data_IF_459566030340
#
_entry.id   IF_459566030340
#
_cell.length_a   1.000
_cell.length_b   1.000
_cell.length_c   1.000
_cell.angle_alpha   90.00
_cell.angle_beta   90.00
_cell.angle_gamma   90.00
#
_symmetry.space_group_name_H-M   'P 1'
#
loop_
_entity.id
_entity.type
_entity.pdbx_description
1 polymer ?
#
# COMPACT_ATOMS: atom_id res chain seq x y z
N UNK A 1 -9.09 -40.02 -25.62
CA UNK A 1 -10.39 -40.62 -24.72
C UNK A 1 -9.52 -40.18 -22.84
N UNK A 2 -9.07 -39.39 -22.50
CA UNK A 2 -9.23 -39.07 -21.14
C UNK A 2 -9.56 -37.21 -20.70
N UNK A 3 -10.80 -37.07 -21.22
CA UNK A 3 -10.72 -35.96 -20.38
C UNK A 3 -10.56 -35.65 -18.80
N UNK A 4 -9.74 -34.92 -18.58
CA UNK A 4 -10.45 -34.40 -16.81
C UNK A 4 -10.55 -33.08 -16.87
N UNK A 5 -11.73 -32.49 -17.01
CA UNK A 5 -12.73 -31.66 -16.67
C UNK A 5 -12.08 -31.11 -15.34
N UNK A 6 -11.16 -29.79 -15.52
CA UNK A 6 -11.08 -29.07 -14.41
C UNK A 6 -12.21 -28.57 -13.26
N UNK A 7 -12.76 -29.37 -12.55
CA UNK A 7 -14.06 -29.13 -11.65
C UNK A 7 -13.90 -27.65 -11.13
N UNK A 8 -15.06 -26.38 -11.73
CA UNK A 8 -15.24 -25.16 -11.55
C UNK A 8 -15.87 -24.79 -10.57
N UNK A 9 -16.40 -25.40 -9.56
CA UNK A 9 -17.52 -25.46 -8.47
C UNK A 9 -17.57 -24.47 -6.90
N UNK A 10 -16.34 -24.10 -7.52
CA UNK A 10 -15.82 -23.49 -5.85
C UNK A 10 -16.41 -21.82 -5.86
N UNK A 11 -17.36 -21.52 -6.80
CA UNK A 11 -17.52 -19.97 -7.37
C UNK A 11 -19.43 -20.41 -6.73
N UNK A 12 -19.48 -20.52 -5.69
CA UNK A 12 -21.56 -20.82 -5.36
C UNK A 12 -21.63 -20.05 -3.78
N UNK A 13 -21.22 -19.03 -3.76
CA UNK A 13 -21.51 -18.15 -2.71
C UNK A 13 -22.97 -17.51 -2.78
N UNK A 14 -23.80 -18.57 -1.94
CA UNK A 14 -25.32 -18.53 -2.47
C UNK A 14 -25.89 -16.74 -2.55
N UNK A 15 -26.52 -16.17 -3.65
CA UNK A 15 -26.38 -14.82 -3.86
C UNK A 15 -27.77 -13.93 -2.84
N UNK A 16 -27.71 -12.80 -2.76
CA UNK A 16 -28.26 -11.89 -2.08
C UNK A 16 -27.97 -11.25 -3.60
N UNK A 17 -28.80 -11.65 -4.31
CA UNK A 17 -28.53 -9.98 -5.58
C UNK A 17 -28.62 -8.89 -5.29
N UNK A 18 -27.19 -8.29 -4.85
CA UNK A 18 -27.53 -6.88 -5.04
C UNK A 18 -27.41 -6.16 -6.00
N UNK A 19 -28.25 -5.47 -6.51
CA UNK A 19 -28.92 -4.65 -7.38
C UNK A 19 -27.81 -3.70 -7.87
N UNK A 20 -26.27 -3.53 -6.73
CA UNK A 20 -25.81 -2.46 -6.90
C UNK A 20 -25.15 -2.57 -7.99
N UNK A 21 -23.97 -1.64 -8.71
CA UNK A 21 -23.16 -1.70 -9.19
C UNK A 21 -21.88 -2.32 -9.31
N UNK A 22 -21.23 -3.46 -10.04
CA UNK A 22 -20.07 -4.03 -9.26
C UNK A 22 -18.92 -3.29 -9.00
N UNK A 23 -18.74 -3.42 -8.31
CA UNK A 23 -17.93 -2.33 -7.25
C UNK A 23 -15.94 -2.94 -7.83
N UNK A 24 -15.72 -1.48 -8.41
CA UNK A 24 -14.05 -1.78 -8.92
C UNK A 24 -13.35 -2.17 -7.90
N UNK A 25 -12.27 -2.83 -8.71
CA UNK A 25 -10.96 -3.57 -7.53
C UNK A 25 -9.88 -2.23 -7.06
N UNK A 26 -10.04 -1.70 -6.35
CA UNK A 26 -8.72 -0.84 -5.14
C UNK A 26 -7.31 -1.47 -5.73
N UNK A 27 -6.44 -0.61 -6.73
CA UNK A 27 -5.16 -1.68 -6.65
C UNK A 27 -4.62 -0.27 -5.69
N UNK A 28 -3.73 -0.41 -4.76
CA UNK A 28 -2.98 0.11 -4.17
C UNK A 28 -1.64 0.17 -4.60
N UNK A 29 -1.11 1.53 -5.49
CA UNK A 29 0.58 1.21 -5.29
C UNK A 29 1.03 1.90 -4.23
N UNK A 30 2.15 1.35 -3.36
CA UNK A 30 3.11 2.23 -2.53
C UNK A 30 3.74 3.20 -3.26
N UNK A 31 4.38 2.77 -4.34
CA UNK A 31 4.79 4.30 -5.15
C UNK A 31 4.46 4.68 -5.07
N UNK A 32 5.76 6.16 -5.41
CA UNK A 32 5.27 6.83 -6.32
C UNK A 32 4.85 7.04 -7.90
N UNK A 33 3.71 7.58 -8.62
CA UNK A 33 3.04 7.42 -10.12
C UNK A 33 4.84 7.24 -10.72
N UNK A 34 5.49 8.45 -10.28
CA UNK A 34 7.12 9.01 -11.16
C UNK A 34 7.79 7.71 -11.08
N UNK A 35 8.19 7.47 -9.73
CA UNK A 35 8.58 6.20 -9.64
C UNK A 35 8.15 4.09 -10.11
N UNK A 36 6.57 4.35 -10.59
CA UNK A 36 6.01 3.56 -10.94
C UNK A 36 6.61 3.36 -12.65
N UNK A 37 5.92 4.76 -13.20
CA UNK A 37 6.85 4.80 -14.52
C UNK A 37 8.30 4.52 -14.47
N UNK A 38 8.99 4.86 -13.98
CA UNK A 38 10.17 4.52 -13.32
C UNK A 38 10.31 3.21 -13.86
N UNK A 39 10.11 2.47 -13.05
CA UNK A 39 9.85 1.24 -12.81
C UNK A 39 9.70 0.59 -14.37
N UNK A 40 8.70 0.88 -15.73
CA UNK A 40 8.20 0.56 -16.35
C UNK A 40 9.15 0.24 -17.33
N UNK A 41 10.29 1.42 -17.92
CA UNK A 41 11.45 1.60 -18.23
C UNK A 41 11.96 0.37 -18.12
N UNK A 42 12.01 -0.52 -17.02
CA UNK A 42 13.27 -1.14 -16.66
C UNK A 42 12.14 -2.97 -16.50
N UNK A 43 11.22 -2.98 -17.65
CA UNK A 43 10.06 -4.24 -17.33
C UNK A 43 9.29 -4.42 -16.84
N UNK A 44 9.24 -3.62 -15.33
CA UNK A 44 8.35 -3.86 -14.48
C UNK A 44 7.01 -2.53 -14.86
N UNK A 45 6.31 -1.97 -14.34
CA UNK A 45 5.42 -0.83 -14.68
C UNK A 45 4.27 -0.66 -13.08
N UNK A 46 3.08 -0.18 -13.82
CA UNK A 46 2.09 0.03 -12.94
C UNK A 46 0.80 -0.40 -14.28
N UNK A 47 -0.45 -1.42 -13.26
CA UNK A 47 -1.43 -1.09 -14.18
C UNK A 47 -2.08 -0.27 -14.82
N UNK A 48 -3.26 -0.05 -15.82
CA UNK A 48 -4.02 1.41 -16.18
C UNK A 48 -5.30 1.01 -16.45
N UNK A 49 -6.16 2.05 -15.71
CA UNK A 49 -7.43 1.46 -15.79
C UNK A 49 -8.01 1.58 -17.23
N UNK A 50 -7.15 1.56 -18.40
CA UNK A 50 -7.71 1.53 -20.17
C UNK A 50 -7.76 0.07 -20.32
N UNK A 51 -7.07 -0.64 -19.56
CA UNK A 51 -6.38 -2.21 -19.97
C UNK A 51 -7.17 -3.00 -18.41
N UNK A 52 -7.42 -2.18 -17.21
CA UNK A 52 -8.46 -3.11 -15.76
C UNK A 52 -9.42 -1.98 -15.58
N UNK A 53 -10.55 -1.72 -16.88
CA UNK A 53 -11.82 -1.33 -16.28
C UNK A 53 -12.60 -1.17 -14.94
N UNK A 54 -11.83 -2.46 -14.54
CA UNK A 54 -12.77 -2.70 -13.36
C UNK A 54 -11.89 -2.36 -12.23
N UNK A 55 -11.25 -1.98 -12.55
CA UNK A 55 -10.10 -0.96 -11.31
C UNK A 55 -9.92 0.26 -10.94
N UNK A 56 -9.69 0.85 -9.93
CA UNK A 56 -9.10 2.10 -9.87
C UNK A 56 -7.57 1.80 -9.07
N UNK A 57 -6.58 2.71 -9.84
CA UNK A 57 -5.31 3.02 -9.04
C UNK A 57 -4.87 4.14 -8.31
N UNK A 58 -4.64 3.52 -7.38
CA UNK A 58 -4.20 4.87 -6.12
C UNK A 58 -2.78 4.77 -5.75
N UNK A 59 -1.76 5.82 -5.71
CA UNK A 59 -0.47 5.82 -5.89
C UNK A 59 -0.24 6.61 -4.13
N UNK A 60 0.63 5.61 -3.39
CA UNK A 60 0.60 6.17 -1.76
C UNK A 60 2.13 7.09 -1.47
N UNK A 61 2.38 6.89 -2.69
CA UNK A 61 3.89 7.68 -2.19
C UNK A 61 5.21 7.47 -1.21
N UNK A 62 4.92 6.27 -1.03
CA UNK A 62 5.76 5.88 0.19
C UNK A 62 7.48 5.73 -0.91
N UNK A 63 8.20 6.08 0.14
CA UNK A 63 9.75 6.19 0.09
C UNK A 63 10.53 4.80 -0.33
N UNK A 64 11.27 4.69 -0.73
CA UNK A 64 12.21 3.20 -1.21
C UNK A 64 12.92 3.07 -0.20
N UNK A 65 13.54 1.62 0.47
CA UNK A 65 14.41 1.50 1.41
C UNK A 65 15.35 2.45 1.40
N UNK A 66 16.21 2.60 0.45
CA UNK A 66 17.06 3.95 0.49
C UNK A 66 17.16 4.86 1.26
N UNK A 67 15.66 5.49 0.95
CA UNK A 67 15.21 6.89 1.60
C UNK A 67 15.04 6.57 3.06
N UNK A 68 14.10 5.64 3.55
CA UNK A 68 13.98 4.91 4.67
C UNK A 68 15.33 5.11 5.74
N UNK A 69 15.97 4.41 4.93
CA UNK A 69 17.33 3.79 5.71
C UNK A 69 18.22 5.54 6.11
N UNK A 70 18.43 6.13 4.92
CA UNK A 70 18.92 7.38 5.24
C UNK A 70 17.92 8.71 6.02
N UNK A 71 16.69 8.53 6.13
CA UNK A 71 15.75 8.60 6.67
C UNK A 71 16.34 8.25 8.52
N UNK A 72 16.31 7.56 8.40
CA UNK A 72 16.90 6.56 9.59
C UNK A 72 17.99 7.27 10.58
N UNK A 73 18.84 7.05 9.45
CA UNK A 73 20.23 7.53 9.90
C UNK A 73 20.46 9.17 10.36
N UNK A 74 19.67 9.77 9.93
CA UNK A 74 19.65 11.03 10.40
C UNK A 74 18.09 11.57 12.18
N UNK A 75 17.54 10.46 11.71
CA UNK A 75 16.91 10.71 12.76
C UNK A 75 17.95 10.17 13.88
N UNK A 76 18.58 9.07 13.64
CA UNK A 76 19.31 8.94 14.83
C UNK A 76 20.40 9.91 15.07
N UNK A 77 21.03 10.66 14.44
CA UNK A 77 22.16 11.57 14.40
C UNK A 77 21.30 13.04 15.35
N UNK A 78 20.15 13.06 15.05
CA UNK A 78 19.49 14.01 15.88
C UNK A 78 19.20 13.73 17.10
N UNK A 79 19.17 12.25 17.46
CA UNK A 79 18.38 11.80 18.83
C UNK A 79 19.75 11.33 19.81
N UNK A 80 21.16 11.32 18.95
CA UNK A 80 22.26 11.60 19.84
C UNK A 80 22.97 12.42 20.12
N UNK A 81 22.56 13.83 19.36
CA UNK A 81 22.91 15.14 20.14
C UNK A 81 22.65 15.67 21.81
N UNK A 82 23.42 16.43 22.03
CA UNK A 82 22.67 17.64 23.11
C UNK A 82 21.74 18.16 22.15
N UNK A 83 20.05 17.76 23.00
CA UNK A 83 19.08 19.17 22.15
C UNK A 83 19.49 20.29 22.30
N UNK A 84 19.12 21.04 21.16
CA UNK A 84 19.34 22.24 20.79
C UNK A 84 17.48 22.67 21.36
N UNK A 85 16.69 23.15 22.26
CA UNK A 85 15.41 23.68 21.97
C UNK A 85 14.51 24.20 21.00
N UNK A 86 15.15 25.37 20.70
CA UNK A 86 15.37 25.97 19.25
C UNK A 86 15.06 25.65 18.35
N UNK A 87 16.05 24.40 18.01
CA UNK A 87 16.15 23.90 16.29
C UNK A 87 15.76 22.30 16.33
N UNK A 88 15.13 22.08 17.59
CA UNK A 88 15.33 20.10 17.64
C UNK A 88 14.13 19.38 17.05
N UNK A 89 12.70 20.34 16.68
CA UNK A 89 11.77 20.31 16.14
C UNK A 89 12.00 20.34 14.58
N UNK A 90 12.77 21.29 13.99
CA UNK A 90 13.30 21.34 12.81
C UNK A 90 14.40 20.14 12.63
N UNK A 91 15.14 20.22 13.25
CA UNK A 91 16.01 18.86 12.75
C UNK A 91 15.37 17.35 12.91
N UNK A 92 14.59 17.26 13.84
CA UNK A 92 13.57 16.13 14.01
C UNK A 92 12.78 16.38 12.38
N UNK A 93 12.44 17.52 11.83
CA UNK A 93 11.08 17.53 10.53
C UNK A 93 12.06 16.95 9.40
N UNK A 94 13.49 17.82 9.30
CA UNK A 94 14.65 17.52 8.62
C UNK A 94 14.63 15.69 7.89
N UNK A 95 14.74 15.16 8.92
CA UNK A 95 14.67 13.78 8.87
C UNK A 95 13.96 13.33 8.15
N UNK A 96 13.13 13.66 8.23
CA UNK A 96 11.29 13.01 7.42
C UNK A 96 10.79 12.07 7.76
N UNK A 97 11.45 11.42 8.85
CA UNK A 97 10.91 9.93 9.75
C UNK A 97 9.45 9.79 9.63
N UNK A 98 8.74 10.95 10.10
CA UNK A 98 7.41 10.92 11.08
C UNK A 98 6.09 11.35 9.35
N UNK A 99 6.99 12.01 8.44
CA UNK A 99 6.39 11.78 7.17
C UNK A 99 6.32 10.88 6.73
N UNK A 100 7.27 9.75 6.68
CA UNK A 100 7.30 8.13 6.69
C UNK A 100 6.35 7.55 6.84
N UNK A 101 6.40 7.58 7.78
CA UNK A 101 5.43 6.90 9.35
C UNK A 101 3.94 7.05 8.88
N UNK A 102 3.71 8.67 8.76
CA UNK A 102 2.64 9.59 8.54
C UNK A 102 1.90 8.19 7.11
N UNK A 103 2.30 8.74 6.06
CA UNK A 103 2.30 7.84 4.63
C UNK A 103 2.08 6.42 4.92
N UNK A 104 2.77 5.53 5.67
CA UNK A 104 2.27 4.44 5.85
C UNK A 104 1.25 4.06 6.52
N UNK A 105 0.54 4.64 7.18
CA UNK A 105 -0.28 4.45 8.45
C UNK A 105 -1.68 5.53 7.72
N UNK A 106 -1.11 6.04 7.10
CA UNK A 106 -2.30 6.62 6.15
C UNK A 106 -2.78 5.21 5.02
N UNK A 107 -2.04 4.57 4.35
CA UNK A 107 -2.07 3.50 3.49
C UNK A 107 -2.94 2.35 4.00
N UNK A 108 -2.17 2.39 4.97
CA UNK A 108 -3.22 1.37 5.89
C UNK A 108 -4.78 1.65 6.39
N UNK A 109 -5.03 2.65 6.98
CA UNK A 109 -6.17 3.55 7.23
C UNK A 109 -7.09 3.60 5.94
N UNK A 110 -6.46 3.86 4.38
CA UNK A 110 -6.97 2.96 3.08
C UNK A 110 -7.36 2.32 3.16
N UNK A 111 -6.76 1.21 3.08
CA UNK A 111 -6.94 -0.21 2.72
C UNK A 111 -8.00 -0.38 3.81
N UNK A 112 -8.00 -0.39 5.26
CA UNK A 112 -8.66 -0.83 5.97
C UNK A 112 -10.00 -0.58 6.06
N UNK A 113 -10.57 1.21 5.72
CA UNK A 113 -11.66 1.82 5.22
C UNK A 113 -12.09 1.18 4.05
N UNK A 114 -11.69 0.71 2.90
CA UNK A 114 -11.89 0.17 1.69
C UNK A 114 -12.48 -0.92 1.63
N UNK A 115 -11.85 -2.20 2.67
CA UNK A 115 -12.23 -3.18 2.93
C UNK A 115 -13.44 -3.19 3.89
N UNK A 116 -13.44 -2.67 4.88
CA UNK A 116 -14.28 -2.15 6.10
C UNK A 116 -15.62 -1.73 5.74
N UNK A 117 -15.68 -0.47 5.25
CA UNK A 117 -16.62 0.51 4.89
C UNK A 117 -17.30 0.62 3.63
N UNK A 118 -16.42 0.14 2.72
CA UNK A 118 -17.11 0.19 1.34
C UNK A 118 -17.41 -1.30 0.63
N UNK A 119 -16.87 -1.95 1.49
CA UNK A 119 -17.23 -3.27 1.21
C UNK A 119 -16.40 -4.05 0.04
N UNK A 120 -14.92 -3.31 -0.26
CA UNK A 120 -14.57 -3.36 -1.54
C UNK A 120 -13.03 -3.62 -1.41
N UNK A 121 -13.01 -5.11 -2.42
CA UNK A 121 -11.63 -5.99 -2.33
C UNK A 121 -10.35 -4.87 -2.81
N UNK A 122 -9.23 -4.91 -2.52
CA UNK A 122 -8.28 -4.10 -2.38
C UNK A 122 -6.67 -5.16 -2.70
N UNK A 123 -6.07 -4.75 -3.66
CA UNK A 123 -4.86 -5.47 -4.39
C UNK A 123 -3.63 -4.70 -3.69
N UNK A 124 -2.52 -4.75 -2.86
CA UNK A 124 -1.72 -3.49 -2.71
C UNK A 124 -0.44 -4.28 -2.98
N UNK A 125 0.45 -3.72 -3.81
CA UNK A 125 1.42 -3.71 -4.19
C UNK A 125 2.64 -2.82 -4.17
N UNK A 126 3.83 -3.31 -4.29
CA UNK A 126 5.11 -2.06 -4.74
C UNK A 126 5.76 -2.35 -5.76
N UNK A 127 7.25 -2.34 -5.40
CA UNK A 127 7.81 -2.63 -6.81
C UNK A 127 8.22 -4.21 -6.96
N UNK A 128 8.71 -5.10 -5.64
CA UNK A 128 8.78 -6.41 -5.37
C UNK A 128 8.28 -6.63 -4.56
N UNK A 129 7.02 -6.18 -4.00
CA UNK A 129 6.14 -6.84 -2.88
C UNK A 129 6.01 -7.24 -1.93
N UNK A 130 7.84 -7.03 -1.43
CA UNK A 130 8.08 -7.95 -0.16
C UNK A 130 8.50 -6.35 0.56
N UNK A 131 8.70 -5.20 0.78
CA UNK A 131 9.06 -4.22 1.74
C UNK A 131 7.49 -3.53 2.08
N UNK A 132 7.22 -2.31 1.03
CA UNK A 132 6.32 -1.32 1.82
C UNK A 132 4.87 -1.96 1.78
N UNK A 133 4.34 -3.26 0.80
CA UNK A 133 3.41 -4.29 0.75
C UNK A 133 3.13 -4.72 2.15
N UNK A 134 4.12 -5.78 2.65
CA UNK A 134 3.74 -6.32 4.21
C UNK A 134 3.89 -5.09 5.31
N UNK A 135 4.24 -4.15 4.86
CA UNK A 135 4.51 -2.66 6.15
C UNK A 135 2.73 -2.53 6.07
N UNK A 136 2.02 -1.70 4.88
CA UNK A 136 0.64 -1.45 4.69
C UNK A 136 -0.56 -2.94 4.84
N UNK A 137 0.14 -4.20 4.56
CA UNK A 137 -1.04 -4.90 4.87
C UNK A 137 -0.99 -6.09 5.95
N UNK A 138 0.46 -5.97 6.73
CA UNK A 138 0.10 -5.76 8.42
C UNK A 138 -0.25 -5.22 9.00
N UNK A 139 -0.38 -3.74 8.71
CA UNK A 139 -1.10 -2.61 9.75
C UNK A 139 -2.78 -2.91 9.38
N UNK A 140 -3.05 -2.86 8.50
CA UNK A 140 -4.36 -3.02 8.09
C UNK A 140 -5.08 -4.44 8.23
N UNK A 141 -4.34 -5.29 8.58
CA UNK A 141 -5.10 -6.49 9.44
C UNK A 141 -4.81 -6.16 11.19
N UNK A 142 -4.06 -5.46 11.34
CA UNK A 142 -4.20 -5.31 12.69
C UNK A 142 -4.99 -4.23 13.15
N UNK A 143 -5.88 -3.00 12.21
CA UNK A 143 -6.26 -2.40 11.96
C UNK A 143 -8.24 -3.21 12.08
N UNK A 144 -8.11 -4.11 11.45
CA UNK A 144 -9.17 -5.11 10.74
C UNK A 144 -9.96 -5.83 12.02
N UNK A 145 -8.87 -7.08 12.29
CA UNK A 145 -8.99 -7.96 13.00
C UNK A 145 -8.08 -8.00 14.40
N UNK A 146 -9.06 -8.10 15.42
CA UNK A 146 -8.44 -8.06 17.20
C UNK A 146 -7.60 -8.91 17.40
N UNK A 147 -7.75 -10.15 16.74
CA UNK A 147 -6.28 -11.46 16.78
C UNK A 147 -5.39 -11.21 16.50
N UNK A 148 -4.75 -10.23 15.41
CA UNK A 148 -3.57 -9.47 14.85
C UNK A 148 -3.27 -8.45 16.11
#
# INVERSE_FOLDING_TARGET
>A
ACDTDFDSSLTACSGVESTAAPQKLLILDARSYTAAVANRAKGGGCECEEYYPNCEVVFMGMANIHAIRNSFQYLRAVCSQMPDPSNWLSALESTKWLQHLSVMLKAAVLVANTVDREGRPVLVHCSDGWDRTPQIVALAKILLDPYY
#
